data_IF_524649097088
#
_entry.id   IF_524649097088
#
_cell.length_a   1.000
_cell.length_b   1.000
_cell.length_c   1.000
_cell.angle_alpha   90.00
_cell.angle_beta   90.00
_cell.angle_gamma   90.00
#
_symmetry.space_group_name_H-M   'P 1'
#
loop_
_entity.id
_entity.type
_entity.pdbx_description
1 polymer ?
#
# COMPACT_ATOMS: atom_id res chain seq x y z
N UNK A 1 -24.05 -9.72 -19.85
CA UNK A 1 -24.87 -10.76 -19.48
C UNK A 1 -25.30 -9.74 -18.24
N UNK A 2 -26.25 -8.95 -17.94
CA UNK A 2 -26.69 -7.70 -17.44
C UNK A 2 -27.41 -8.49 -15.93
N UNK A 3 -27.05 -8.51 -14.51
CA UNK A 3 -27.22 -8.80 -13.63
C UNK A 3 -28.73 -8.13 -12.76
N UNK A 4 -29.78 -8.51 -12.87
CA UNK A 4 -31.30 -7.77 -12.45
C UNK A 4 -31.15 -8.64 -11.46
N UNK A 5 -31.37 -7.70 -9.75
CA UNK A 5 -31.49 -7.98 -8.98
C UNK A 5 -33.07 -7.70 -8.77
N UNK A 6 -33.41 -9.03 -8.12
CA UNK A 6 -34.72 -9.06 -7.71
C UNK A 6 -34.93 -9.48 -6.02
N UNK A 7 -35.41 -8.63 -5.44
CA UNK A 7 -35.65 -9.25 -4.05
C UNK A 7 -36.45 -10.49 -3.86
N UNK A 8 -36.22 -11.37 -2.88
CA UNK A 8 -36.81 -12.48 -2.42
C UNK A 8 -38.23 -12.50 -2.34
N UNK A 9 -39.23 -12.77 -2.42
CA UNK A 9 -40.83 -13.35 -2.36
C UNK A 9 -40.70 -14.01 -0.82
N UNK A 10 -41.40 -13.21 0.04
CA UNK A 10 -41.67 -14.42 1.36
C UNK A 10 -42.83 -15.19 1.28
N UNK A 11 -42.78 -16.08 0.75
CA UNK A 11 -43.75 -17.66 0.67
C UNK A 11 -42.87 -18.78 0.49
N UNK A 12 -42.42 -19.90 1.61
CA UNK A 12 -42.23 -21.08 1.68
C UNK A 12 -42.95 -21.73 2.56
N UNK A 13 -44.10 -22.72 2.93
CA UNK A 13 -44.45 -23.15 3.37
C UNK A 13 -43.35 -24.43 3.98
N UNK A 14 -43.40 -24.36 5.69
CA UNK A 14 -42.93 -25.65 6.29
C UNK A 14 -43.40 -26.88 6.28
N UNK A 15 -42.67 -28.08 5.47
CA UNK A 15 -42.82 -29.57 5.68
C UNK A 15 -41.88 -29.99 6.61
N UNK A 16 -42.37 -30.80 7.45
CA UNK A 16 -41.49 -31.31 9.15
C UNK A 16 -41.12 -33.03 8.88
N UNK A 17 -39.67 -32.39 8.72
CA UNK A 17 -39.06 -33.81 9.66
C UNK A 17 -38.58 -35.04 9.05
N UNK A 18 -37.37 -35.86 9.19
CA UNK A 18 -36.34 -35.61 10.27
C UNK A 18 -34.70 -36.12 9.37
N UNK A 19 -34.35 -35.59 9.71
CA UNK A 19 -32.48 -36.43 9.83
C UNK A 19 -31.38 -35.76 10.68
N UNK A 20 -31.70 -35.67 12.49
CA UNK A 20 -30.78 -35.29 12.88
C UNK A 20 -29.21 -35.77 13.27
N UNK A 21 -28.94 -36.61 12.55
CA UNK A 21 -26.96 -37.21 12.51
C UNK A 21 -26.44 -36.70 11.46
N UNK A 22 -27.39 -35.95 10.25
CA UNK A 22 -26.50 -35.53 8.88
C UNK A 22 -26.21 -34.00 9.26
N UNK A 23 -26.99 -33.01 9.69
CA UNK A 23 -26.68 -31.72 10.54
C UNK A 23 -25.82 -31.84 11.36
N UNK A 24 -26.08 -32.77 12.14
CA UNK A 24 -24.68 -31.93 13.11
C UNK A 24 -23.50 -32.83 12.65
N UNK A 25 -22.99 -33.34 11.39
CA UNK A 25 -21.70 -33.46 10.77
C UNK A 25 -20.96 -32.10 10.28
N UNK A 26 -22.42 -31.85 9.83
CA UNK A 26 -22.36 -30.89 8.27
C UNK A 26 -21.83 -29.51 9.26
N UNK A 27 -22.54 -29.30 10.29
CA UNK A 27 -22.15 -28.08 11.21
C UNK A 27 -20.54 -28.28 11.81
N UNK A 28 -20.24 -29.66 12.57
CA UNK A 28 -18.53 -29.11 12.32
C UNK A 28 -17.75 -29.11 11.25
N UNK A 29 -17.94 -29.54 10.26
CA UNK A 29 -17.11 -29.30 8.78
C UNK A 29 -17.31 -27.86 8.66
N UNK A 30 -18.34 -27.10 8.59
CA UNK A 30 -18.60 -25.33 8.82
C UNK A 30 -18.28 -24.78 9.84
N UNK A 31 -18.16 -25.07 11.06
CA UNK A 31 -17.14 -24.59 11.86
C UNK A 31 -15.80 -24.87 11.90
N UNK A 32 -15.83 -25.83 11.54
CA UNK A 32 -13.98 -25.86 11.17
C UNK A 32 -13.72 -25.23 10.23
N UNK A 33 -14.44 -25.21 9.26
CA UNK A 33 -14.18 -23.93 7.94
C UNK A 33 -13.85 -22.41 8.43
N UNK A 34 -15.17 -22.40 9.36
CA UNK A 34 -15.11 -20.95 9.60
C UNK A 34 -14.17 -20.49 10.85
N UNK A 35 -13.68 -21.52 11.53
CA UNK A 35 -12.59 -21.70 12.30
C UNK A 35 -11.05 -21.59 11.75
N UNK A 36 -11.10 -22.39 10.35
CA UNK A 36 -9.98 -22.14 8.96
C UNK A 36 -10.25 -20.59 8.83
N UNK A 37 -11.22 -19.89 8.46
CA UNK A 37 -11.10 -18.61 7.92
C UNK A 37 -11.22 -17.33 8.59
N UNK A 38 -11.34 -17.70 10.16
CA UNK A 38 -11.34 -16.37 10.92
C UNK A 38 -10.95 -16.24 12.04
N UNK A 39 -9.86 -17.67 11.98
CA UNK A 39 -8.52 -17.37 12.74
C UNK A 39 -7.07 -16.97 12.36
N UNK A 40 -7.11 -15.36 11.88
CA UNK A 40 -5.76 -15.12 11.47
C UNK A 40 -4.56 -15.54 12.09
N UNK A 41 -4.90 -15.47 13.47
CA UNK A 41 -3.92 -15.36 14.05
C UNK A 41 -3.00 -17.04 14.16
N UNK A 42 -4.10 -18.35 13.93
CA UNK A 42 -3.75 -19.40 14.25
C UNK A 42 -3.33 -20.35 13.12
N UNK A 43 -3.44 -19.89 11.60
CA UNK A 43 -2.79 -20.22 10.39
C UNK A 43 -1.51 -19.45 10.11
N UNK A 44 -1.20 -18.14 11.07
CA UNK A 44 -0.10 -17.43 10.80
C UNK A 44 0.87 -18.00 11.94
N UNK A 45 0.33 -18.53 12.95
CA UNK A 45 0.97 -19.57 14.12
C UNK A 45 1.70 -20.90 13.37
N UNK A 46 0.93 -21.48 12.87
CA UNK A 46 1.10 -22.89 12.12
C UNK A 46 2.12 -22.05 10.83
N UNK A 47 1.87 -21.29 10.04
CA UNK A 47 2.86 -21.45 8.98
C UNK A 47 4.19 -20.83 10.15
N UNK A 48 4.52 -19.87 10.84
CA UNK A 48 5.48 -19.54 11.33
C UNK A 48 6.21 -20.85 12.36
N UNK A 49 5.61 -22.38 12.82
CA UNK A 49 5.87 -22.91 13.59
C UNK A 49 6.51 -24.39 12.25
N UNK A 50 6.18 -24.40 11.35
CA UNK A 50 6.70 -25.41 10.19
C UNK A 50 7.76 -24.55 9.10
N UNK A 51 9.45 -24.70 9.91
CA UNK A 51 10.50 -24.09 9.44
C UNK A 51 10.84 -24.67 7.79
N UNK A 52 10.08 -23.96 6.71
CA UNK A 52 11.46 -22.85 5.34
C UNK A 52 11.37 -21.89 6.56
N UNK A 53 12.99 -21.51 5.84
CA UNK A 53 12.66 -20.18 5.81
C UNK A 53 12.20 -19.64 4.60
N UNK A 54 10.93 -18.75 5.25
CA UNK A 54 10.08 -18.23 4.27
C UNK A 54 11.06 -16.72 3.82
N UNK A 55 10.49 -16.82 2.49
CA UNK A 55 11.24 -16.12 1.80
C UNK A 55 10.50 -14.20 2.23
N UNK A 56 11.19 -13.29 3.09
CA UNK A 56 10.80 -12.34 3.45
C UNK A 56 10.72 -11.07 2.44
N UNK A 57 9.88 -10.40 2.22
CA UNK A 57 10.49 -9.09 0.86
C UNK A 57 11.18 -8.00 1.82
N UNK A 58 10.53 -7.73 3.37
CA UNK A 58 11.52 -7.51 4.24
C UNK A 58 12.53 -7.49 4.49
N UNK A 59 13.47 -8.48 4.02
CA UNK A 59 14.80 -8.84 3.77
C UNK A 59 15.45 -8.18 3.10
N UNK A 60 14.92 -7.80 2.03
CA UNK A 60 14.86 -6.63 1.02
C UNK A 60 15.74 -5.46 1.85
N UNK A 61 15.41 -4.91 2.66
CA UNK A 61 15.54 -3.50 3.77
C UNK A 61 17.03 -4.04 3.95
N UNK A 62 17.55 -4.89 4.15
CA UNK A 62 18.79 -5.49 5.41
C UNK A 62 20.08 -5.66 3.96
N UNK A 63 19.46 -6.32 2.74
CA UNK A 63 20.01 -6.69 1.75
C UNK A 63 20.73 -5.16 1.29
N UNK A 64 19.90 -4.50 1.03
CA UNK A 64 20.05 -3.17 0.11
C UNK A 64 19.75 -1.89 1.35
N UNK A 65 20.58 -1.81 2.19
CA UNK A 65 20.55 -1.25 3.57
C UNK A 65 20.84 0.78 3.07
N UNK A 66 21.81 0.89 2.46
CA UNK A 66 22.80 1.99 1.86
C UNK A 66 21.48 2.97 1.25
N UNK A 67 20.58 1.96 0.61
CA UNK A 67 19.79 2.45 -0.35
C UNK A 67 18.12 3.04 0.00
N UNK A 68 18.33 2.20 0.91
CA UNK A 68 16.89 2.34 1.82
C UNK A 68 17.00 3.30 2.88
N UNK A 69 18.31 3.69 3.52
CA UNK A 69 18.34 4.30 4.19
C UNK A 69 18.15 5.89 3.73
N UNK A 70 18.90 6.22 2.26
CA UNK A 70 18.72 7.23 1.84
C UNK A 70 17.01 7.55 1.66
N UNK A 71 16.67 6.76 1.06
CA UNK A 71 14.83 6.70 1.05
C UNK A 71 13.96 7.40 1.66
N UNK A 72 14.68 6.75 3.48
CA UNK A 72 13.42 6.96 4.55
C UNK A 72 14.23 7.69 5.05
N UNK A 73 15.53 8.54 4.88
CA UNK A 73 16.11 9.36 6.05
C UNK A 73 16.62 10.22 5.30
N UNK A 74 15.75 11.70 5.12
CA UNK A 74 16.23 12.75 4.26
C UNK A 74 16.36 14.00 5.33
N UNK A 75 17.04 14.97 4.22
CA UNK A 75 16.93 16.64 4.88
C UNK A 75 15.50 16.86 5.23
N UNK A 76 14.70 16.94 3.79
CA UNK A 76 13.34 16.80 4.21
C UNK A 76 12.26 16.12 5.30
N UNK A 77 12.89 15.07 5.86
CA UNK A 77 11.88 14.76 6.77
C UNK A 77 12.58 15.38 7.83
N UNK A 78 14.19 15.28 7.73
CA UNK A 78 14.68 16.13 9.04
C UNK A 78 14.04 17.59 9.59
N UNK A 79 13.87 17.98 8.46
CA UNK A 79 12.97 19.71 8.46
C UNK A 79 11.49 19.53 8.98
N UNK A 80 10.66 18.35 8.39
CA UNK A 80 9.88 18.18 8.77
C UNK A 80 9.47 17.46 10.51
N UNK A 81 10.89 16.82 11.18
CA UNK A 81 10.66 16.60 12.27
C UNK A 81 10.56 18.19 13.52
N UNK A 82 11.74 18.53 12.82
CA UNK A 82 11.94 20.12 13.59
C UNK A 82 10.92 21.38 13.48
N UNK A 83 10.32 21.09 12.00
CA UNK A 83 9.45 22.17 12.14
C UNK A 83 10.14 23.34 11.22
N UNK A 84 11.01 22.52 10.66
CA UNK A 84 12.37 24.23 9.84
C UNK A 84 11.57 23.78 8.18
N UNK A 85 10.83 22.67 8.08
CA UNK A 85 10.62 23.17 6.48
C UNK A 85 9.81 24.15 6.12
N UNK A 86 10.44 24.58 4.91
CA UNK A 86 9.97 26.15 4.48
C UNK A 86 8.70 25.64 3.65
N UNK A 87 8.09 26.85 3.16
CA UNK A 87 6.59 26.19 2.55
C UNK A 87 6.50 26.08 1.41
N UNK A 88 7.58 26.61 0.66
CA UNK A 88 8.01 26.24 -1.11
C UNK A 88 8.23 25.26 -1.24
N UNK A 89 9.53 23.92 -0.24
CA UNK A 89 9.73 22.80 -0.55
C UNK A 89 8.56 22.11 0.29
N UNK A 90 7.54 22.57 1.15
CA UNK A 90 6.31 21.31 1.13
C UNK A 90 5.48 21.69 0.38
N UNK A 91 4.66 23.13 -0.11
CA UNK A 91 3.99 23.23 -1.33
C UNK A 91 4.28 22.56 -2.51
N UNK A 92 5.39 22.45 -2.80
CA UNK A 92 6.25 21.52 -4.25
C UNK A 92 6.05 20.08 -3.73
N UNK A 93 6.53 19.67 -2.86
CA UNK A 93 5.81 18.09 -2.41
C UNK A 93 4.72 17.61 -2.68
N UNK A 94 3.59 18.89 -1.86
CA UNK A 94 2.12 18.03 -1.75
C UNK A 94 1.40 18.25 -3.39
N UNK A 95 1.95 19.72 -4.11
CA UNK A 95 1.56 19.38 -5.45
C UNK A 95 2.15 18.19 -5.95
N UNK A 96 3.21 18.01 -6.21
CA UNK A 96 4.28 16.57 -7.01
C UNK A 96 3.32 15.24 -6.38
N UNK A 97 3.37 15.46 -4.80
CA UNK A 97 3.12 13.67 -4.20
C UNK A 97 1.23 13.32 -5.20
N UNK A 98 0.45 14.73 -4.98
CA UNK A 98 -1.09 14.26 -5.66
C UNK A 98 -0.97 13.92 -6.47
N UNK A 99 0.14 14.09 -7.94
CA UNK A 99 0.39 13.08 -9.49
C UNK A 99 0.99 12.06 -9.21
N UNK A 100 1.52 11.81 -7.96
CA UNK A 100 2.23 10.70 -7.89
C UNK A 100 1.60 9.46 -7.21
N UNK A 101 0.49 9.75 -6.27
CA UNK A 101 -0.66 9.23 -5.86
C UNK A 101 -1.61 8.73 -7.15
N UNK A 102 -2.28 9.73 -8.25
CA UNK A 102 -2.31 10.01 -9.01
C UNK A 102 -1.89 8.54 -9.68
N UNK A 103 -0.73 8.53 -9.97
CA UNK A 103 -0.01 7.69 -11.11
C UNK A 103 -0.26 5.96 -9.97
N UNK A 104 0.08 5.90 -8.79
CA UNK A 104 -0.07 4.87 -8.20
C UNK A 104 -1.50 4.24 -8.40
N UNK A 105 -2.75 4.91 -7.95
CA UNK A 105 -3.71 4.66 -8.27
C UNK A 105 -4.49 4.03 -9.34
N UNK A 106 -3.71 4.33 -10.52
CA UNK A 106 -3.49 3.55 -12.18
C UNK A 106 -2.76 2.53 -11.92
N UNK A 107 -1.73 2.42 -11.58
CA UNK A 107 -0.94 1.19 -11.39
C UNK A 107 -1.78 0.06 -10.46
N UNK A 108 -2.59 0.64 -9.47
CA UNK A 108 -3.08 -0.47 -8.63
C UNK A 108 -4.12 -1.13 -9.37
N UNK A 109 -5.14 0.02 -9.70
CA UNK A 109 -5.94 -0.63 -10.81
C UNK A 109 -5.70 -1.10 -12.14
N UNK A 110 -5.11 -1.15 -12.65
CA UNK A 110 -4.73 -2.28 -13.57
C UNK A 110 -4.09 -3.47 -13.49
N UNK A 111 -3.45 -3.69 -11.92
CA UNK A 111 -2.98 -4.54 -11.19
C UNK A 111 -4.16 -5.58 -10.99
N UNK A 112 -5.37 -4.67 -10.03
CA UNK A 112 -6.37 -5.48 -9.76
C UNK A 112 -6.71 -6.57 -10.61
N UNK A 113 -7.21 -6.20 -11.88
CA UNK A 113 -7.62 -6.98 -13.00
C UNK A 113 -6.81 -8.96 -13.17
N UNK A 114 -5.02 -8.46 -12.65
CA UNK A 114 -4.72 -9.81 -12.53
C UNK A 114 -4.10 -10.28 -11.26
N UNK A 115 -4.53 -9.93 -10.37
CA UNK A 115 -4.02 -9.45 -8.58
C UNK A 115 -4.96 -11.25 -8.48
N UNK A 116 -3.61 -11.79 -7.47
CA UNK A 116 -3.92 -13.31 -6.59
C UNK A 116 -5.21 -12.81 -6.17
N UNK A 117 -6.42 -14.20 -5.51
CA UNK A 117 -7.58 -13.69 -5.48
C UNK A 117 -6.84 -13.26 -3.76
N UNK A 118 -5.95 -13.85 -2.80
CA UNK A 118 -5.73 -13.31 -1.50
C UNK A 118 -5.06 -11.48 -1.25
N UNK A 119 -5.05 -11.16 -2.28
CA UNK A 119 -4.66 -10.09 -2.92
C UNK A 119 -5.85 -8.71 -3.01
N UNK A 120 -6.64 -9.39 -3.26
CA UNK A 120 -7.54 -8.46 -4.01
C UNK A 120 -7.99 -7.53 -2.47
N UNK A 121 -8.80 -7.71 -1.46
CA UNK A 121 -9.22 -6.81 -0.68
C UNK A 121 -8.31 -5.81 -0.14
N UNK A 122 -6.57 -6.63 -0.02
CA UNK A 122 -5.26 -5.31 0.42
C UNK A 122 -5.42 -4.18 -1.11
N UNK A 123 -5.76 -4.61 -2.23
CA UNK A 123 -5.59 -3.86 -3.58
C UNK A 123 -6.39 -2.81 -3.75
N UNK A 124 -8.25 -3.29 -2.86
CA UNK A 124 -8.85 -2.65 -3.15
C UNK A 124 -9.05 -1.12 -2.11
N UNK A 125 -8.68 -1.97 -0.17
CA UNK A 125 -8.75 -1.13 0.55
C UNK A 125 -7.43 0.18 0.06
N UNK A 126 -6.47 -0.38 -0.45
CA UNK A 126 -4.99 0.51 -0.74
C UNK A 126 -6.12 1.83 -1.97
N UNK A 127 -6.59 1.54 -2.75
CA UNK A 127 -7.56 2.22 -3.59
C UNK A 127 -8.19 3.35 -3.37
N UNK A 128 -9.18 2.47 -2.59
CA UNK A 128 -9.94 3.32 -1.66
C UNK A 128 -9.83 4.54 -0.51
N UNK A 129 -8.39 3.89 -0.14
CA UNK A 129 -7.39 5.25 0.55
C UNK A 129 -6.66 6.28 -0.18
N UNK A 130 -6.58 5.39 -1.22
CA UNK A 130 -5.70 6.53 -2.49
C UNK A 130 -6.94 7.89 -2.83
N UNK A 131 -8.04 6.94 -3.10
CA UNK A 131 -9.09 7.89 -2.96
C UNK A 131 -9.47 9.34 -2.81
N UNK A 132 -9.59 8.98 -1.06
CA UNK A 132 -9.75 9.60 0.17
C UNK A 132 -8.78 10.75 0.47
N UNK A 133 -7.35 10.28 0.09
CA UNK A 133 -6.22 11.12 0.04
C UNK A 133 -5.97 11.98 -0.73
N UNK A 134 -6.60 11.66 -2.25
CA UNK A 134 -6.28 12.63 -3.07
C UNK A 134 -7.67 14.21 -3.07
N UNK A 135 -8.47 13.51 -2.02
CA UNK A 135 -9.67 14.55 -2.02
C UNK A 135 -9.08 15.09 -0.77
N UNK A 136 -8.40 14.59 -0.09
CA UNK A 136 -7.72 15.36 1.13
C UNK A 136 -6.40 16.69 0.44
N UNK A 137 -5.75 16.34 -0.09
CA UNK A 137 -4.69 16.45 -0.84
C UNK A 137 -5.64 17.87 -1.49
N UNK A 138 -6.51 17.96 -2.25
CA UNK A 138 -7.34 19.27 -3.13
C UNK A 138 -8.13 19.85 -2.18
N UNK A 139 -7.86 19.08 -1.24
CA UNK A 139 -8.80 20.60 0.34
C UNK A 139 -7.90 21.05 0.96
N UNK A 140 -6.49 20.41 1.10
CA UNK A 140 -5.54 21.39 1.82
C UNK A 140 -4.25 22.39 0.41
N UNK A 141 -4.62 21.44 -1.14
CA UNK A 141 -4.24 22.78 -2.06
C UNK A 141 -5.33 23.89 -2.20
N UNK A 142 -6.74 23.64 -1.57
CA UNK A 142 -7.19 24.81 -1.49
C UNK A 142 -7.07 25.76 -0.77
N UNK A 143 -6.62 25.40 0.40
CA UNK A 143 -6.47 26.13 1.60
C UNK A 143 -5.32 26.46 1.47
N UNK A 144 -3.94 25.95 0.83
CA UNK A 144 -2.52 26.50 0.47
C UNK A 144 -2.62 27.51 -0.95
N UNK A 145 -3.95 27.62 -1.52
CA UNK A 145 -3.88 28.32 -2.70
C UNK A 145 -2.97 28.12 -3.66
N UNK A 146 -3.00 26.67 -3.79
CA UNK A 146 -2.01 25.99 -4.61
C UNK A 146 -2.79 25.06 -6.01
N UNK A 147 -2.14 24.91 -6.98
CA UNK A 147 -2.93 24.30 -8.72
C UNK A 147 -2.13 23.18 -8.65
N UNK A 148 -2.71 22.14 -7.80
CA UNK A 148 -2.13 20.24 -8.13
C UNK A 148 -2.61 19.87 -9.61
N UNK A 149 -2.85 20.50 -10.31
CA UNK A 149 -3.29 20.16 -11.88
C UNK A 149 -2.23 21.19 -12.44
N UNK A 150 -0.78 21.70 -11.91
CA UNK A 150 -0.08 22.47 -12.33
C UNK A 150 0.44 21.23 -13.27
N UNK A 151 2.16 21.51 -13.36
CA UNK A 151 3.26 20.69 -14.22
C UNK A 151 3.72 19.98 -13.12
N UNK A 152 3.94 18.45 -13.57
CA UNK A 152 4.59 17.72 -13.39
C UNK A 152 6.10 17.91 -13.58
N UNK A 153 6.55 17.75 -12.51
CA UNK A 153 8.11 17.55 -12.40
C UNK A 153 8.94 16.52 -12.79
N UNK A 154 10.12 16.31 -13.73
CA UNK A 154 10.52 15.38 -14.11
C UNK A 154 10.42 14.43 -13.29
N UNK A 155 10.59 14.13 -12.02
CA UNK A 155 11.23 13.67 -11.24
C UNK A 155 9.82 12.50 -10.81
N UNK A 156 9.08 13.03 -10.88
CA UNK A 156 7.62 13.17 -10.62
C UNK A 156 6.89 11.48 -11.68
N UNK A 157 7.22 12.82 -13.43
CA UNK A 157 7.11 12.13 -14.38
C UNK A 157 7.88 10.40 -14.51
N UNK A 158 9.25 10.32 -14.13
CA UNK A 158 9.88 9.18 -13.81
C UNK A 158 9.52 8.45 -13.33
N UNK A 159 8.86 8.63 -11.71
CA UNK A 159 8.61 7.62 -11.30
C UNK A 159 6.96 6.73 -11.89
N UNK A 160 6.14 8.10 -12.53
CA UNK A 160 4.93 7.21 -13.48
C UNK A 160 5.47 6.28 -14.00
N UNK A 161 6.47 6.92 -14.76
CA UNK A 161 7.33 5.91 -15.96
C UNK A 161 7.22 4.74 -15.18
N UNK A 162 8.36 4.61 -13.81
CA UNK A 162 8.89 3.15 -13.22
C UNK A 162 7.23 2.34 -13.01
N UNK A 163 6.29 2.75 -12.49
CA UNK A 163 5.13 2.07 -12.87
C UNK A 163 4.13 1.48 -14.18
N UNK A 164 4.62 2.44 -14.93
CA UNK A 164 4.31 2.47 -16.46
C UNK A 164 5.25 0.83 -16.98
N UNK A 165 6.28 1.03 -16.71
CA UNK A 165 7.25 -0.31 -17.10
C UNK A 165 7.25 -1.48 -16.27
N UNK A 166 6.64 -1.63 -15.14
CA UNK A 166 6.01 -2.25 -14.29
C UNK A 166 4.77 -2.94 -14.70
N UNK A 167 3.39 -2.09 -14.95
CA UNK A 167 2.50 -2.41 -15.25
C UNK A 167 2.28 -4.04 -15.48
N UNK A 168 2.67 -4.27 -16.32
CA UNK A 168 2.27 -5.76 -16.66
C UNK A 168 3.27 -6.66 -16.06
N UNK A 169 3.91 -6.66 -15.43
CA UNK A 169 4.76 -7.26 -14.58
C UNK A 169 4.28 -8.48 -13.38
N UNK A 170 4.79 -9.81 -13.47
CA UNK A 170 4.24 -10.62 -12.98
C UNK A 170 3.82 -10.39 -10.85
N UNK A 171 2.85 -10.74 -10.45
CA UNK A 171 2.60 -10.57 -9.47
C UNK A 171 3.47 -10.32 -8.23
N UNK A 172 4.20 -11.28 -8.57
CA UNK A 172 5.52 -11.61 -6.99
C UNK A 172 6.24 -9.70 -7.09
N UNK A 173 6.69 -9.39 -8.65
CA UNK A 173 7.27 -7.97 -8.86
C UNK A 173 6.10 -7.05 -8.57
N UNK A 174 4.91 -6.97 -8.67
CA UNK A 174 3.96 -5.78 -8.51
C UNK A 174 3.92 -5.90 -7.13
N UNK A 175 3.46 -6.91 -6.30
CA UNK A 175 3.29 -6.92 -4.50
C UNK A 175 4.25 -6.83 -4.02
N UNK A 176 5.81 -6.30 -4.31
CA UNK A 176 7.21 -5.50 -3.78
C UNK A 176 7.19 -4.61 -4.26
N UNK A 177 6.58 -4.05 -5.39
CA UNK A 177 6.68 -2.43 -5.35
C UNK A 177 5.88 -1.87 -4.59
N UNK A 178 4.34 -2.33 -4.47
CA UNK A 178 2.97 -1.52 -3.83
C UNK A 178 3.73 -1.65 -2.32
N UNK A 179 4.05 -3.03 -2.14
CA UNK A 179 4.65 -3.41 -0.50
C UNK A 179 6.24 -1.80 0.31
N UNK A 180 6.99 -2.06 -1.35
CA UNK A 180 7.96 -0.87 -0.93
C UNK A 180 7.77 0.68 -0.97
N UNK A 181 7.13 0.68 -1.98
CA UNK A 181 6.40 2.48 -1.92
C UNK A 181 5.84 2.67 -0.37
N UNK A 182 4.86 1.81 0.17
CA UNK A 182 4.40 1.95 1.32
C UNK A 182 5.18 1.99 2.58
N UNK A 183 5.80 1.29 2.32
CA UNK A 183 7.18 0.67 3.57
C UNK A 183 7.94 1.92 3.50
N UNK A 184 8.05 2.45 2.35
CA UNK A 184 9.13 3.52 2.13
C UNK A 184 8.79 4.88 2.99
N UNK A 185 7.04 5.17 2.30
CA UNK A 185 6.59 6.29 3.17
C UNK A 185 6.57 6.13 4.63
N UNK A 186 5.86 4.63 5.25
CA UNK A 186 6.05 4.73 6.82
C UNK A 186 7.06 4.57 7.61
N UNK A 187 8.30 4.41 7.26
CA UNK A 187 9.65 4.64 7.85
C UNK A 187 10.11 6.10 7.66
N UNK A 188 10.11 6.29 6.52
CA UNK A 188 10.48 8.19 6.12
C UNK A 188 9.56 9.17 6.77
N UNK A 189 7.94 8.25 7.26
CA UNK A 189 7.89 9.44 8.07
C UNK A 189 7.66 9.24 9.37
N UNK A 190 8.31 7.68 10.16
CA UNK A 190 8.63 7.30 11.28
C UNK A 190 9.51 8.29 11.66
N UNK A 191 10.45 8.13 10.95
CA UNK A 191 12.17 9.23 11.01
C UNK A 191 11.49 10.38 10.90
N UNK A 192 10.62 11.02 10.89
CA UNK A 192 9.71 12.42 11.19
C UNK A 192 8.99 12.48 12.30
N UNK A 193 9.01 11.68 12.66
CA UNK A 193 8.39 11.73 14.34
C UNK A 193 9.11 12.29 15.79
N UNK A 194 8.15 13.97 15.95
CA UNK A 194 6.84 13.76 16.37
C UNK A 194 6.12 14.65 14.95
N UNK A 195 6.77 15.19 14.09
CA UNK A 195 6.40 16.11 13.63
C UNK A 195 6.71 17.90 14.41
N UNK A 196 7.10 18.33 13.51
CA UNK A 196 6.67 19.69 14.09
C UNK A 196 5.39 20.06 14.26
N UNK A 197 4.73 21.41 14.58
CA UNK A 197 3.26 21.60 15.00
C UNK A 197 2.63 21.65 13.87
N UNK A 198 2.81 22.60 12.61
CA UNK A 198 2.65 21.96 11.65
C UNK A 198 2.51 21.25 10.52
N UNK A 199 3.65 20.56 10.79
CA UNK A 199 3.29 19.40 10.22
C UNK A 199 3.02 17.57 10.78
N UNK A 200 2.36 17.67 11.94
CA UNK A 200 2.25 16.66 13.00
C UNK A 200 1.27 15.97 12.10
N UNK A 201 -0.09 16.35 11.39
CA UNK A 201 -1.21 16.03 10.69
C UNK A 201 -0.49 14.86 9.87
N UNK A 202 0.63 15.50 8.72
CA UNK A 202 1.03 14.30 8.16
C UNK A 202 2.02 13.41 8.63
N UNK A 203 2.60 13.68 9.59
CA UNK A 203 3.34 12.28 10.46
C UNK A 203 2.46 11.71 10.74
N UNK A 204 1.24 11.83 11.65
CA UNK A 204 0.50 11.17 12.37
C UNK A 204 0.04 9.88 11.68
N UNK A 205 -0.57 10.34 10.10
CA UNK A 205 -1.57 9.41 9.36
C UNK A 205 -0.86 8.70 8.91
N UNK A 206 0.53 9.11 8.09
CA UNK A 206 1.41 7.89 7.30
C UNK A 206 2.38 7.12 8.75
N UNK A 207 1.90 7.62 9.90
CA UNK A 207 2.23 6.94 11.22
C UNK A 207 1.38 5.96 11.79
N UNK A 208 0.34 6.31 11.56
CA UNK A 208 -1.14 5.75 11.93
C UNK A 208 -0.68 3.95 12.15
N UNK A 209 -1.29 3.71 12.94
CA UNK A 209 -1.52 1.64 13.43
C UNK A 209 -2.29 1.46 12.26
N UNK A 210 -3.39 2.02 11.40
CA UNK A 210 -3.94 1.03 10.59
C UNK A 210 -2.93 1.44 9.34
N UNK A 211 -1.98 1.95 8.84
CA UNK A 211 -1.09 1.97 8.19
C UNK A 211 -0.66 0.67 8.21
N UNK A 212 0.18 0.97 9.52
CA UNK A 212 1.60 -0.01 9.54
C UNK A 212 0.79 -1.55 9.52
N UNK A 213 -0.39 -1.58 10.22
CA UNK A 213 -0.90 -3.34 9.94
C UNK A 213 -1.15 -2.86 8.62
N UNK A 214 -1.52 -2.14 7.76
CA UNK A 214 -1.83 -2.30 6.00
C UNK A 214 -0.57 -2.64 5.51
N UNK A 215 0.45 -1.35 5.99
CA UNK A 215 2.12 -2.17 4.98
C UNK A 215 2.75 -4.09 5.51
N UNK A 216 2.55 -4.20 6.57
CA UNK A 216 2.60 -5.49 7.01
C UNK A 216 1.79 -6.97 6.28
N UNK A 217 0.68 -6.27 5.89
CA UNK A 217 -0.25 -7.47 5.21
C UNK A 217 0.35 -7.20 3.60
N UNK A 218 0.80 -6.26 3.24
CA UNK A 218 1.36 -5.90 2.59
C UNK A 218 2.86 -6.70 1.85
N UNK A 219 3.15 -7.00 2.66
CA UNK A 219 4.90 -7.68 3.23
C UNK A 219 4.46 -8.66 3.06
N UNK A 220 3.31 -9.55 3.84
CA UNK A 220 3.09 -11.03 3.45
C UNK A 220 2.05 -11.88 2.15
N UNK A 221 1.88 -10.52 1.54
CA UNK A 221 1.35 -10.86 0.72
C UNK A 221 2.61 -11.08 -0.62
N UNK A 222 3.54 -9.88 -0.33
CA UNK A 222 4.58 -10.23 -1.44
C UNK A 222 5.61 -11.48 -1.17
N UNK A 223 5.84 -11.20 -0.20
CA UNK A 223 6.49 -12.61 0.53
C UNK A 223 6.06 -13.72 -0.08
N UNK A 224 4.72 -13.79 0.51
CA UNK A 224 4.00 -15.48 -0.52
C UNK A 224 4.33 -15.37 -1.55
N UNK A 225 3.98 -14.43 -2.16
CA UNK A 225 3.97 -14.80 -3.64
C UNK A 225 5.54 -14.67 -3.90
N UNK A 226 6.70 -14.11 -3.78
CA UNK A 226 7.53 -14.15 -3.91
C UNK A 226 7.98 -15.79 -4.08
N UNK A 227 7.78 -16.39 -2.57
CA UNK A 227 8.38 -18.14 -2.26
C UNK A 227 7.47 -19.06 -3.69
N UNK A 228 6.15 -18.65 -4.27
CA UNK A 228 5.42 -19.69 -4.51
C UNK A 228 5.80 -19.05 -6.10
N UNK A 229 6.14 -17.99 -6.46
CA UNK A 229 6.09 -17.54 -8.16
C UNK A 229 7.25 -16.98 -8.71
N UNK A 230 8.32 -17.01 -7.76
CA UNK A 230 10.02 -16.65 -7.90
C UNK A 230 10.42 -15.35 -8.20
N UNK A 231 10.58 -15.14 -8.92
CA UNK A 231 11.27 -13.82 -9.58
C UNK A 231 11.84 -12.84 -8.78
N UNK A 232 12.52 -13.09 -7.93
CA UNK A 232 13.37 -12.48 -6.77
C UNK A 232 14.31 -11.53 -7.23
N UNK A 233 14.75 -12.14 -8.59
CA UNK A 233 16.33 -10.70 -8.68
C UNK A 233 15.56 -9.52 -9.80
N UNK A 234 14.37 -9.79 -10.36
CA UNK A 234 13.43 -8.65 -10.79
C UNK A 234 12.79 -7.91 -9.80
N UNK A 235 12.19 -8.65 -8.65
CA UNK A 235 11.40 -7.78 -6.94
C UNK A 235 12.80 -7.08 -6.45
N UNK A 236 14.14 -7.52 -6.26
CA UNK A 236 14.95 -6.96 -6.10
C UNK A 236 15.49 -5.62 -7.01
N UNK A 237 15.57 -5.52 -7.78
CA UNK A 237 15.47 -4.64 -8.86
C UNK A 237 14.32 -3.77 -8.83
N UNK A 238 13.45 -4.34 -8.43
CA UNK A 238 12.13 -3.05 -8.70
C UNK A 238 12.43 -2.28 -7.08
N UNK A 239 12.14 -3.14 -5.88
CA UNK A 239 12.84 -2.76 -4.88
C UNK A 239 13.86 -1.20 -4.60
N UNK A 240 14.71 -1.99 -5.41
CA UNK A 240 15.89 -0.62 -5.66
C UNK A 240 15.45 0.11 -6.63
N UNK A 241 14.50 0.16 -7.65
CA UNK A 241 14.06 1.28 -8.33
C UNK A 241 13.18 1.82 -7.39
N UNK A 242 12.54 1.48 -6.94
CA UNK A 242 11.39 2.11 -6.00
C UNK A 242 12.49 3.01 -4.77
N UNK A 243 13.24 2.35 -4.23
CA UNK A 243 14.27 3.42 -3.58
C UNK A 243 15.21 4.60 -3.78
N UNK A 244 15.45 4.38 -5.11
CA UNK A 244 15.97 5.42 -6.41
C UNK A 244 14.55 6.34 -6.22
N UNK A 245 13.70 6.08 -6.67
CA UNK A 245 12.75 7.18 -6.90
C UNK A 245 12.34 7.76 -5.70
N UNK A 246 12.04 7.14 -4.30
CA UNK A 246 11.61 7.71 -3.04
C UNK A 246 12.57 8.69 -2.94
N UNK A 247 14.35 8.14 -3.13
CA UNK A 247 14.83 9.64 -2.54
C UNK A 247 14.91 10.37 -3.72
N UNK A 248 14.35 10.22 -4.77
CA UNK A 248 14.91 11.04 -5.45
C UNK A 248 13.05 12.27 -5.47
N UNK A 249 12.55 11.92 -5.33
CA UNK A 249 11.30 12.37 -4.69
C UNK A 249 11.38 13.66 -3.67
N UNK A 250 12.23 13.48 -2.58
CA UNK A 250 12.61 13.84 -1.36
C UNK A 250 13.55 15.31 -1.59
N UNK A 251 14.79 14.98 -3.10
CA UNK A 251 15.13 15.70 -3.58
C UNK A 251 14.03 16.83 -4.55
N UNK A 252 13.41 16.49 -4.90
CA UNK A 252 13.01 17.13 -6.13
C UNK A 252 12.19 18.07 -5.08
N UNK A 253 11.44 17.62 -3.75
CA UNK A 253 10.54 19.04 -2.87
C UNK A 253 11.55 20.14 -2.63
N UNK A 254 12.84 20.53 -2.33
CA UNK A 254 13.58 21.57 -2.42
C UNK A 254 13.81 21.98 -3.59
N UNK A 255 13.62 21.72 -5.09
CA UNK A 255 13.03 22.58 -6.45
C UNK A 255 12.20 23.56 -6.12
N UNK A 256 11.16 23.77 -5.38
CA UNK A 256 10.33 24.32 -5.39
C UNK A 256 9.16 23.96 -6.50
N UNK A 257 9.49 22.82 -6.94
CA UNK A 257 8.50 22.56 -8.54
C UNK A 257 6.96 22.22 -8.43
N UNK A 258 6.02 23.49 -8.97
CA UNK A 258 4.59 23.56 -9.48
C UNK A 258 4.27 24.68 -8.45
N UNK A 259 4.59 25.32 -7.75
CA UNK A 259 4.18 26.13 -6.50
C UNK A 259 4.52 28.33 -7.32
N UNK A 260 3.97 27.69 -8.91
CA UNK A 260 4.39 29.21 -9.59
C UNK A 260 3.26 29.85 -9.54
#
# INVERSE_FOLDING_TARGET
MTFVYSPPDNNVKYITRPTTLLRQKQSLALIIIYRLLYKTETLLTWIRKKGHPTMRVESFIEKFKDGWETATHHPFLDAVRNGTLNDQAFNAWLVQDYHFVGYEMKFLASFLTRAPRPAHSAIIRCLASLEAELTWFEDLAKERHLNVYGPEHPVTQQYGALFKRYVQAPPPVILTIIWAVERAYLDAWKSALPGGPQFREFVERWTSPSFETFVGVLDGLASVSLERGGYVQEAEQAFLDVAQMEKAFWDMAWSGAGVS
#
